data_IF_034204319133
#
_entry.id   IF_034204319133
#
_cell.length_a   1.000
_cell.length_b   1.000
_cell.length_c   1.000
_cell.angle_alpha   90.00
_cell.angle_beta   90.00
_cell.angle_gamma   90.00
#
_symmetry.space_group_name_H-M   'P 1'
#
loop_
_entity.id
_entity.type
_entity.pdbx_description
1 polymer ?
#
# COMPACT_ATOMS: atom_id res chain seq x y z
N UNK A 1 -0.99 1.56 37.50
CA UNK A 1 -0.24 0.55 37.15
C UNK A 1 -1.58 -0.51 36.44
N UNK A 2 -0.91 -0.60 34.75
CA UNK A 2 -1.53 -1.69 34.31
C UNK A 2 -0.66 -1.68 32.91
N UNK A 3 0.84 -1.68 32.96
CA UNK A 3 1.60 -1.44 31.86
C UNK A 3 1.70 -3.31 31.32
N UNK A 4 0.89 -3.82 30.42
CA UNK A 4 1.23 -4.80 29.75
C UNK A 4 0.60 -4.95 28.41
N UNK A 5 1.74 -3.89 27.37
CA UNK A 5 2.08 -3.67 26.35
C UNK A 5 2.64 -4.72 25.75
N UNK A 6 2.25 -6.13 26.17
CA UNK A 6 3.26 -7.23 25.09
C UNK A 6 3.29 -7.40 23.77
N UNK A 7 3.63 -6.52 22.98
CA UNK A 7 3.84 -6.35 21.25
C UNK A 7 4.20 -8.04 21.34
N UNK A 8 3.66 -8.77 20.58
CA UNK A 8 3.96 -10.13 19.99
C UNK A 8 4.25 -10.21 18.79
N UNK A 9 4.92 -10.34 17.87
CA UNK A 9 5.52 -10.72 16.94
C UNK A 9 5.08 -12.41 16.21
N UNK A 10 4.20 -12.09 14.94
CA UNK A 10 3.95 -13.50 14.59
C UNK A 10 4.21 -13.66 13.18
N UNK A 11 5.33 -14.20 12.25
CA UNK A 11 5.64 -14.29 10.99
C UNK A 11 6.13 -12.88 10.50
N UNK A 12 6.68 -12.34 11.40
CA UNK A 12 7.26 -10.76 11.45
C UNK A 12 6.51 -10.05 11.29
N UNK A 13 5.52 -9.98 11.36
CA UNK A 13 4.31 -8.59 11.65
C UNK A 13 4.46 -8.91 13.40
N UNK A 14 4.36 -7.38 13.82
CA UNK A 14 4.50 -7.21 15.35
C UNK A 14 2.97 -6.26 15.47
N UNK A 15 2.21 -7.05 16.29
CA UNK A 15 0.80 -6.38 16.86
C UNK A 15 1.19 -5.24 18.03
N UNK A 16 0.79 -4.01 17.38
CA UNK A 16 1.36 -2.99 18.63
C UNK A 16 0.18 -2.49 19.01
N UNK A 17 -1.34 -2.93 18.56
CA UNK A 17 -2.94 -2.65 19.42
C UNK A 17 -2.87 -3.67 20.38
N UNK A 18 -3.91 -3.30 21.51
CA UNK A 18 -3.80 -4.43 22.54
C UNK A 18 -4.85 -5.27 21.87
N UNK A 19 -4.74 -6.55 22.15
CA UNK A 19 -5.84 -7.56 21.86
C UNK A 19 -7.20 -7.30 22.07
N UNK A 20 -7.81 -7.87 20.94
CA UNK A 20 -9.89 -7.77 20.58
C UNK A 20 -10.05 -8.87 21.11
N UNK A 21 -11.21 -9.31 21.35
CA UNK A 21 -12.48 -10.22 21.33
C UNK A 21 -12.62 -10.98 19.60
N UNK A 22 -12.38 -12.35 19.59
CA UNK A 22 -11.94 -12.27 18.19
C UNK A 22 -11.17 -11.67 16.75
N UNK A 23 -10.08 -11.42 17.33
CA UNK A 23 -9.54 -10.69 16.58
C UNK A 23 -8.62 -11.89 15.81
N UNK A 24 -8.45 -13.14 16.47
CA UNK A 24 -7.57 -14.39 16.21
C UNK A 24 -7.99 -15.60 15.25
N UNK A 25 -9.33 -14.86 14.98
CA UNK A 25 -10.37 -15.32 13.83
C UNK A 25 -10.19 -14.65 12.41
N UNK A 26 -9.35 -13.79 12.32
CA UNK A 26 -9.37 -12.91 11.28
C UNK A 26 -7.88 -12.69 11.21
N UNK A 27 -7.21 -12.25 12.13
CA UNK A 27 -5.68 -12.62 12.20
C UNK A 27 -4.80 -14.06 13.13
N UNK A 28 -5.26 -14.65 12.14
CA UNK A 28 -4.84 -16.27 12.05
C UNK A 28 -3.42 -16.16 11.51
N UNK A 29 -2.90 -17.24 11.92
CA UNK A 29 -0.85 -17.42 11.57
C UNK A 29 -1.17 -17.32 10.26
N UNK A 30 -1.83 -18.06 9.09
CA UNK A 30 -1.78 -17.92 8.00
C UNK A 30 -2.18 -16.54 7.02
N UNK A 31 -3.41 -16.18 7.71
CA UNK A 31 -3.42 -14.34 7.15
C UNK A 31 -2.48 -13.84 7.16
N UNK A 32 -1.86 -13.51 8.65
CA UNK A 32 -0.54 -12.80 8.92
C UNK A 32 0.84 -13.43 8.04
N UNK A 33 0.82 -14.41 8.01
CA UNK A 33 1.89 -14.95 6.50
C UNK A 33 1.31 -14.29 5.48
N UNK A 34 0.46 -14.65 5.28
CA UNK A 34 0.03 -14.09 3.51
C UNK A 34 0.12 -12.20 3.61
N UNK A 35 -0.23 -12.03 4.76
CA UNK A 35 0.18 -10.03 4.67
C UNK A 35 1.89 -10.10 4.89
N UNK A 36 2.53 -10.25 5.40
CA UNK A 36 4.14 -10.51 5.78
C UNK A 36 4.38 -10.67 4.35
N UNK A 37 3.91 -11.73 3.45
CA UNK A 37 4.25 -12.16 2.40
C UNK A 37 3.86 -10.72 1.14
N UNK A 38 2.85 -10.42 1.25
CA UNK A 38 2.23 -9.22 0.28
C UNK A 38 3.12 -8.08 0.89
N UNK A 39 3.37 -7.87 1.88
CA UNK A 39 4.24 -6.52 2.06
C UNK A 39 5.17 -6.38 1.65
N UNK A 40 6.34 -7.45 1.42
CA UNK A 40 7.31 -7.58 1.04
C UNK A 40 7.69 -7.76 -0.52
N UNK A 41 6.61 -8.09 -0.93
CA UNK A 41 6.44 -8.40 -2.06
C UNK A 41 6.25 -6.73 -3.10
N UNK A 42 5.67 -5.85 -2.23
CA UNK A 42 4.87 -4.65 -2.57
C UNK A 42 5.09 -3.46 -1.78
N UNK A 43 5.89 -3.41 -1.03
CA UNK A 43 5.99 -2.10 0.16
C UNK A 43 7.12 -1.28 -0.72
N UNK A 44 8.08 -1.79 -1.07
CA UNK A 44 8.88 -0.90 -2.00
C UNK A 44 8.55 -0.19 -2.97
N UNK A 45 7.35 -1.00 -4.06
CA UNK A 45 7.39 0.30 -5.22
C UNK A 45 5.74 0.65 -4.18
N UNK A 46 4.95 0.62 -3.35
CA UNK A 46 4.27 1.69 -2.94
C UNK A 46 4.80 2.56 -2.24
N UNK A 47 6.07 2.59 -1.74
CA UNK A 47 7.16 3.76 -1.15
C UNK A 47 7.72 4.58 -2.46
N UNK A 48 7.89 3.94 -3.58
CA UNK A 48 8.17 5.07 -4.89
C UNK A 48 6.82 6.05 -5.42
N UNK A 49 5.97 5.17 -5.30
CA UNK A 49 4.98 5.83 -5.92
C UNK A 49 4.16 7.17 -4.81
N UNK A 50 4.49 6.78 -3.89
CA UNK A 50 4.29 7.86 -3.25
C UNK A 50 4.98 8.66 -3.15
N UNK A 51 6.48 8.67 -3.27
CA UNK A 51 7.40 9.85 -3.39
C UNK A 51 6.84 9.93 -4.94
N UNK A 52 6.82 9.55 -5.78
CA UNK A 52 6.51 10.53 -7.50
C UNK A 52 5.15 10.92 -7.16
N UNK A 53 3.95 10.88 -6.15
CA UNK A 53 2.88 11.36 -5.79
C UNK A 53 3.49 12.78 -5.16
N UNK A 54 4.17 12.81 -4.39
CA UNK A 54 4.95 14.26 -4.32
C UNK A 54 5.67 14.81 -5.38
N UNK A 55 6.21 14.21 -5.80
CA UNK A 55 7.49 15.30 -7.09
C UNK A 55 6.54 15.51 -7.98
N UNK A 56 5.36 14.95 -8.24
CA UNK A 56 4.80 15.17 -9.15
C UNK A 56 3.22 16.43 -8.67
N UNK A 57 3.61 16.24 -7.75
CA UNK A 57 2.47 17.75 -6.78
C UNK A 57 2.93 18.99 -7.03
N UNK A 58 4.28 18.60 -6.23
CA UNK A 58 5.72 19.91 -6.78
C UNK A 58 5.21 20.87 -8.15
N UNK A 59 5.96 19.48 -8.79
CA UNK A 59 5.36 19.85 -10.13
C UNK A 59 4.33 21.12 -11.17
N UNK A 60 3.37 20.39 -10.41
CA UNK A 60 1.90 21.10 -10.53
C UNK A 60 1.90 22.04 -9.73
N UNK A 61 2.17 22.75 -8.35
CA UNK A 61 2.23 23.80 -7.91
C UNK A 61 3.13 24.52 -8.41
N UNK A 62 4.00 24.52 -9.23
CA UNK A 62 5.51 25.07 -10.02
C UNK A 62 4.52 25.66 -11.32
N UNK A 63 3.53 25.15 -11.17
CA UNK A 63 2.67 26.17 -12.36
C UNK A 63 2.98 24.66 -13.76
N UNK A 64 2.96 23.64 -13.68
CA UNK A 64 3.06 22.80 -14.59
C UNK A 64 1.46 21.96 -14.60
N UNK A 65 1.11 22.11 -15.46
CA UNK A 65 -1.01 22.24 -15.58
C UNK A 65 -0.69 20.11 -16.32
N UNK A 66 -1.59 19.67 -15.63
CA UNK A 66 -2.28 18.30 -15.62
C UNK A 66 -2.45 18.33 -17.45
N UNK A 67 -2.05 17.40 -18.35
CA UNK A 67 -2.58 17.06 -19.74
C UNK A 67 -2.46 15.87 -20.17
N UNK A 68 -3.29 15.30 -20.78
CA UNK A 68 -3.21 13.87 -21.68
C UNK A 68 -1.31 13.03 -21.98
N UNK A 69 -0.92 12.64 -21.53
CA UNK A 69 0.02 12.14 -21.69
C UNK A 69 -0.16 11.48 -23.22
N UNK A 70 0.66 11.80 -24.31
CA UNK A 70 1.17 11.70 -25.32
C UNK A 70 1.51 10.17 -25.84
N UNK A 71 2.30 9.59 -24.78
CA UNK A 71 2.75 8.15 -24.58
C UNK A 71 1.54 6.79 -24.76
N UNK A 72 0.71 7.93 -23.99
CA UNK A 72 -0.68 6.85 -23.65
C UNK A 72 -1.86 6.57 -24.78
N UNK A 73 -1.04 7.77 -25.44
CA UNK A 73 -2.37 8.20 -26.73
C UNK A 73 -3.03 6.85 -27.57
N UNK A 74 -1.77 6.46 -27.95
CA UNK A 74 -2.41 4.95 -28.35
C UNK A 74 -3.18 4.18 -27.70
N UNK A 75 -3.45 3.80 -26.36
CA UNK A 75 -4.04 3.02 -25.62
C UNK A 75 -5.65 3.56 -25.91
N UNK A 76 -5.70 4.85 -25.19
CA UNK A 76 -6.92 5.29 -25.44
C UNK A 76 -7.96 5.72 -26.66
N UNK A 77 -6.90 5.73 -27.58
CA UNK A 77 -7.56 5.60 -29.28
C UNK A 77 -7.90 4.52 -29.49
N UNK A 78 -7.37 3.56 -29.41
CA UNK A 78 -8.11 2.15 -29.40
C UNK A 78 -9.18 1.58 -29.23
N UNK A 79 -10.06 1.49 -30.30
CA UNK A 79 -11.76 1.00 -29.93
C UNK A 79 -11.69 -0.49 -29.65
N UNK A 80 -10.76 -1.24 -30.20
CA UNK A 80 -10.80 -2.64 -29.39
C UNK A 80 -10.97 -3.06 -28.72
N UNK A 81 -10.15 -2.34 -27.58
CA UNK A 81 -9.68 -2.82 -25.97
C UNK A 81 -11.02 -3.01 -25.00
N UNK A 82 -11.07 -3.99 -24.37
CA UNK A 82 -11.92 -4.09 -23.58
C UNK A 82 -11.66 -4.50 -22.11
N UNK A 83 -11.88 -4.85 -20.71
CA UNK A 83 -11.36 -5.58 -19.58
C UNK A 83 -11.82 -6.61 -19.17
#
# INVERSE_FOLDING_TARGET
MNSFTDSFTINGITMTAQPVCRQDEVLTSDALAFIARLHRATAARRQELLQARRARRAEIAAGADPRFLRETEHIRNDPSWRV
#
